data_IF_548939281956
#
_entry.id   IF_548939281956
#
_cell.length_a   1.000
_cell.length_b   1.000
_cell.length_c   1.000
_cell.angle_alpha   90.00
_cell.angle_beta   90.00
_cell.angle_gamma   90.00
#
_symmetry.space_group_name_H-M   'P 1'
#
loop_
_entity.id
_entity.type
_entity.pdbx_description
1 polymer ?
#
# COMPACT_ATOMS: atom_id res chain seq x y z
N UNK A 1 30.99 40.64 -49.23
CA UNK A 1 29.84 39.96 -49.09
C UNK A 1 28.97 40.57 -48.74
N UNK A 2 27.45 40.87 -49.52
CA UNK A 2 26.56 41.96 -48.60
C UNK A 2 25.21 40.85 -48.40
N UNK A 3 24.74 40.14 -47.65
CA UNK A 3 24.05 39.23 -47.28
C UNK A 3 22.96 40.36 -47.23
N UNK A 4 21.71 39.94 -47.61
CA UNK A 4 20.40 40.45 -47.77
C UNK A 4 19.68 40.55 -46.43
N UNK A 5 19.47 41.69 -45.81
CA UNK A 5 19.00 41.95 -44.58
C UNK A 5 17.41 42.12 -45.11
N UNK A 6 17.11 41.16 -46.22
CA UNK A 6 15.61 41.28 -46.09
C UNK A 6 14.89 39.66 -45.83
N UNK A 7 16.01 38.74 -46.73
CA UNK A 7 15.31 37.36 -46.16
C UNK A 7 14.96 36.80 -44.87
N UNK A 8 16.15 37.64 -43.53
CA UNK A 8 15.63 37.66 -42.04
C UNK A 8 14.24 37.88 -41.55
N UNK A 9 13.68 39.04 -42.48
CA UNK A 9 12.35 39.57 -41.71
C UNK A 9 10.85 39.17 -42.27
N UNK A 10 11.79 37.98 -43.35
CA UNK A 10 10.58 37.49 -43.81
C UNK A 10 10.27 35.83 -43.07
N UNK A 11 11.34 35.64 -42.88
CA UNK A 11 11.69 34.43 -42.16
C UNK A 11 10.99 34.62 -40.38
N UNK A 12 11.11 35.29 -40.20
CA UNK A 12 10.73 35.66 -38.46
C UNK A 12 9.02 35.91 -39.11
N UNK A 13 8.71 36.45 -39.89
CA UNK A 13 6.68 36.19 -40.24
C UNK A 13 6.11 34.77 -40.03
N UNK A 14 6.90 33.95 -41.15
CA UNK A 14 6.91 32.89 -40.96
C UNK A 14 6.67 32.04 -39.74
N UNK A 15 7.60 31.94 -39.13
CA UNK A 15 7.72 31.35 -38.05
C UNK A 15 6.93 31.73 -36.65
N UNK A 16 6.20 33.06 -37.09
CA UNK A 16 5.41 33.17 -36.09
C UNK A 16 3.74 33.03 -36.15
N UNK A 17 3.30 32.90 -37.85
CA UNK A 17 3.07 32.52 -38.30
C UNK A 17 2.36 30.82 -37.75
N UNK A 18 3.87 29.92 -38.31
CA UNK A 18 4.02 28.94 -37.57
C UNK A 18 3.47 28.76 -36.36
N UNK A 19 4.24 29.24 -35.41
CA UNK A 19 3.65 29.12 -33.77
C UNK A 19 2.09 29.37 -33.34
N UNK A 20 1.33 30.36 -34.36
CA UNK A 20 0.20 31.07 -34.28
C UNK A 20 -0.72 29.84 -34.22
N UNK A 21 -0.22 28.89 -35.69
CA UNK A 21 -1.33 27.75 -36.02
C UNK A 21 -1.39 26.60 -35.19
N UNK A 22 -0.08 26.15 -34.55
CA UNK A 22 0.25 25.41 -33.41
C UNK A 22 -0.59 25.72 -32.28
N UNK A 23 -0.85 26.83 -32.17
CA UNK A 23 -1.53 26.70 -30.65
C UNK A 23 -3.34 26.98 -30.86
N UNK A 24 -3.47 27.23 -32.37
CA UNK A 24 -5.02 27.00 -32.71
C UNK A 24 -4.85 25.32 -32.84
N UNK A 25 -4.67 24.42 -33.01
CA UNK A 25 -4.88 23.28 -33.25
C UNK A 25 -4.99 22.89 -31.57
N UNK A 26 -4.61 23.19 -30.79
CA UNK A 26 -4.42 22.49 -29.35
C UNK A 26 -5.80 22.97 -28.40
N UNK A 27 -6.63 23.90 -29.51
CA UNK A 27 -8.07 24.48 -28.36
C UNK A 27 -9.34 23.43 -28.93
N UNK A 28 -9.57 21.94 -29.18
CA UNK A 28 -10.62 21.56 -28.61
C UNK A 28 -10.76 21.16 -27.01
N UNK A 29 -11.24 22.11 -26.93
CA UNK A 29 -11.88 22.73 -25.52
C UNK A 29 -12.42 21.10 -25.30
N UNK A 30 -12.72 20.04 -24.95
CA UNK A 30 -13.32 19.18 -24.49
C UNK A 30 -13.98 19.60 -23.19
N UNK A 31 -15.33 19.60 -23.53
CA UNK A 31 -15.60 20.19 -22.33
C UNK A 31 -16.40 18.99 -21.31
N UNK A 32 -16.26 19.07 -19.61
CA UNK A 32 -16.08 17.64 -18.80
C UNK A 32 -17.35 18.26 -18.48
N UNK A 33 -18.60 16.79 -18.58
CA UNK A 33 -19.68 16.74 -18.10
C UNK A 33 -20.01 16.36 -16.66
N UNK A 34 -20.81 17.01 -16.18
CA UNK A 34 -21.25 16.16 -14.68
C UNK A 34 -21.94 14.92 -14.79
N UNK A 35 -21.70 14.05 -13.55
CA UNK A 35 -22.36 12.47 -14.01
C UNK A 35 -24.38 13.25 -13.12
N UNK A 36 -24.09 14.06 -12.15
CA UNK A 36 -25.40 14.11 -11.21
C UNK A 36 -25.00 15.50 -10.37
N UNK A 37 -26.05 16.21 -10.00
CA UNK A 37 -25.95 17.15 -9.44
C UNK A 37 -25.15 16.50 -7.53
N UNK A 38 -25.42 15.62 -7.59
CA UNK A 38 -24.82 14.51 -6.30
C UNK A 38 -23.13 14.27 -6.47
N UNK A 39 -23.09 14.42 -7.58
CA UNK A 39 -21.37 14.44 -7.89
C UNK A 39 -20.53 15.36 -8.57
N UNK A 40 -19.72 15.69 -7.52
CA UNK A 40 -18.91 17.05 -8.71
C UNK A 40 -18.46 16.65 -10.22
N UNK A 41 -17.28 17.78 -10.36
CA UNK A 41 -17.11 17.11 -12.05
C UNK A 41 -16.05 15.86 -12.36
N UNK A 42 -15.79 15.24 -11.02
CA UNK A 42 -14.97 14.09 -10.86
C UNK A 42 -15.92 13.03 -10.35
N UNK A 43 -16.23 11.56 -10.84
CA UNK A 43 -16.81 10.57 -9.96
C UNK A 43 -15.05 10.45 -9.28
N UNK A 44 -15.13 10.32 -8.11
CA UNK A 44 -14.14 9.46 -6.98
C UNK A 44 -14.37 8.28 -6.85
N UNK A 45 -13.55 7.65 -6.15
CA UNK A 45 -13.34 6.08 -5.97
C UNK A 45 -14.64 5.83 -4.87
N UNK A 46 -14.82 6.68 -3.86
CA UNK A 46 -15.90 6.13 -2.65
C UNK A 46 -17.36 6.49 -3.18
N UNK A 47 -17.60 7.55 -4.49
CA UNK A 47 -18.69 7.82 -4.91
C UNK A 47 -18.67 6.20 -6.24
N UNK A 48 -18.07 5.92 -6.68
CA UNK A 48 -18.08 5.23 -7.38
C UNK A 48 -18.67 3.30 -6.88
N UNK A 49 -17.97 3.19 -5.84
CA UNK A 49 -18.00 1.90 -4.72
C UNK A 49 -19.97 2.79 -4.25
N UNK A 50 -20.08 3.67 -3.93
CA UNK A 50 -21.54 3.84 -3.26
C UNK A 50 -22.55 4.01 -4.66
N UNK A 51 -22.71 4.48 -6.22
CA UNK A 51 -23.68 4.15 -6.92
C UNK A 51 -23.54 3.10 -7.96
N UNK A 52 -21.89 2.46 -7.92
CA UNK A 52 -21.90 1.49 -8.74
C UNK A 52 -21.49 1.51 -9.88
N UNK A 53 -21.00 2.79 -10.26
CA UNK A 53 -21.04 2.85 -11.86
C UNK A 53 -20.00 2.11 -12.32
N UNK A 54 -18.72 2.07 -12.21
CA UNK A 54 -17.80 1.31 -12.84
C UNK A 54 -17.73 0.40 -11.67
N UNK A 55 -18.26 -1.11 -11.97
CA UNK A 55 -17.97 -2.33 -11.19
C UNK A 55 -17.08 -3.54 -11.93
N UNK A 56 -16.31 -2.89 -13.08
CA UNK A 56 -15.52 -3.94 -14.07
C UNK A 56 -14.08 -3.02 -13.76
N UNK A 57 -13.69 -2.18 -13.61
CA UNK A 57 -12.41 -1.60 -13.06
C UNK A 57 -12.27 -1.57 -11.81
N UNK A 58 -10.96 -2.48 -11.43
CA UNK A 58 -10.35 -3.03 -10.07
C UNK A 58 -9.30 -1.56 -10.16
N UNK A 59 -9.47 -1.81 -8.51
CA UNK A 59 -8.52 -0.22 -8.11
C UNK A 59 -9.02 0.95 -9.02
N UNK A 60 -9.77 1.24 -8.58
CA UNK A 60 -10.84 2.52 -9.66
C UNK A 60 -10.16 3.85 -8.44
N UNK A 61 -9.57 4.86 -9.45
CA UNK A 61 -9.39 6.15 -8.63
C UNK A 61 -10.55 6.79 -9.11
N UNK A 62 -10.74 7.63 -9.91
CA UNK A 62 -11.33 8.87 -10.50
C UNK A 62 -11.76 8.61 -11.82
N UNK A 63 -12.97 9.16 -12.49
CA UNK A 63 -13.26 8.96 -13.72
C UNK A 63 -14.05 10.37 -13.81
N UNK A 64 -13.79 11.06 -15.48
CA UNK A 64 -14.18 12.15 -15.97
C UNK A 64 -14.68 12.26 -17.14
N UNK A 65 -15.93 12.83 -17.50
CA UNK A 65 -16.88 12.52 -18.56
C UNK A 65 -16.42 13.91 -19.72
N UNK A 66 -16.48 13.52 -20.74
CA UNK A 66 -15.88 14.33 -21.87
C UNK A 66 -16.82 14.51 -23.12
N UNK A 67 -17.67 15.75 -23.25
CA UNK A 67 -17.96 15.61 -24.19
C UNK A 67 -17.33 15.98 -25.96
N UNK A 68 -17.19 14.52 -26.61
CA UNK A 68 -16.23 15.04 -27.73
C UNK A 68 -17.06 15.65 -29.14
N UNK A 69 -18.75 14.62 -29.10
CA UNK A 69 -19.74 15.46 -29.84
C UNK A 69 -20.88 15.18 -29.62
N UNK A 70 -22.01 15.65 -30.16
CA UNK A 70 -23.67 16.08 -29.39
C UNK A 70 -24.27 14.73 -29.04
N UNK A 71 -23.72 13.07 -29.91
CA UNK A 71 -23.81 11.81 -29.27
C UNK A 71 -23.06 11.03 -28.75
N UNK A 72 -21.71 11.51 -28.56
CA UNK A 72 -20.48 10.73 -28.01
C UNK A 72 -19.94 11.83 -27.05
N UNK A 73 -20.13 10.62 -25.95
CA UNK A 73 -19.48 11.33 -25.03
C UNK A 73 -17.84 10.17 -24.43
N UNK A 74 -17.22 10.71 -24.01
CA UNK A 74 -15.94 10.07 -23.32
C UNK A 74 -15.61 9.98 -22.42
N UNK A 75 -15.81 8.89 -21.52
CA UNK A 75 -15.02 8.93 -19.93
C UNK A 75 -13.69 8.46 -19.88
N UNK A 76 -12.71 9.41 -19.39
CA UNK A 76 -11.33 9.21 -19.09
C UNK A 76 -11.39 8.69 -17.94
N UNK A 77 -10.90 7.43 -17.69
CA UNK A 77 -10.86 6.35 -16.26
C UNK A 77 -9.86 6.46 -15.27
N UNK A 78 -9.35 6.96 -14.50
CA UNK A 78 -7.77 6.95 -13.57
C UNK A 78 -8.43 5.50 -13.05
N UNK A 79 -7.06 5.05 -13.11
CA UNK A 79 -7.32 3.42 -12.03
C UNK A 79 -5.86 3.06 -11.68
N UNK A 80 -5.54 2.19 -10.47
CA UNK A 80 -4.25 2.28 -10.17
C UNK A 80 -3.78 0.77 -10.23
N UNK A 81 -2.93 0.57 -10.48
CA UNK A 81 -2.23 -0.45 -11.14
C UNK A 81 -0.88 -0.72 -10.51
N UNK A 82 -0.25 -1.60 -9.53
CA UNK A 82 0.73 -1.47 -9.17
C UNK A 82 1.17 -0.51 -8.17
N UNK A 83 0.51 0.75 -7.73
CA UNK A 83 0.92 1.86 -7.50
C UNK A 83 0.85 2.94 -8.28
N UNK A 84 1.11 2.59 -9.90
CA UNK A 84 0.90 3.63 -10.87
C UNK A 84 -0.61 3.76 -11.09
N UNK A 85 -0.67 5.00 -11.57
CA UNK A 85 -1.71 5.44 -12.33
C UNK A 85 -1.96 5.22 -13.66
N UNK A 86 -3.34 4.89 -13.88
CA UNK A 86 -3.33 4.21 -15.47
C UNK A 86 -4.61 5.25 -16.30
N UNK A 87 -4.92 5.15 -17.06
CA UNK A 87 -6.01 6.09 -17.42
C UNK A 87 -6.41 4.78 -18.53
N UNK A 88 -7.55 4.82 -18.58
CA UNK A 88 -8.63 3.94 -19.77
C UNK A 88 -9.72 4.93 -20.44
N UNK A 89 -9.84 4.53 -21.36
CA UNK A 89 -10.52 5.90 -22.57
C UNK A 89 -12.32 4.65 -22.84
N UNK A 90 -13.17 4.96 -22.43
CA UNK A 90 -14.67 4.25 -22.82
C UNK A 90 -15.57 5.21 -23.38
N UNK A 91 -16.08 5.36 -24.54
CA UNK A 91 -16.49 6.35 -25.26
C UNK A 91 -18.28 5.21 -25.30
N UNK A 92 -19.36 6.13 -24.89
CA UNK A 92 -20.79 5.97 -24.46
C UNK A 92 -21.71 7.13 -25.51
N UNK A 93 -22.47 6.15 -25.76
CA UNK A 93 -23.42 6.86 -26.50
C UNK A 93 -24.49 8.18 -25.44
N UNK A 94 -25.30 8.98 -26.04
CA UNK A 94 -25.78 10.26 -25.25
C UNK A 94 -26.80 8.86 -24.52
N UNK A 95 -27.26 8.28 -25.27
CA UNK A 95 -28.48 6.94 -24.58
C UNK A 95 -28.00 6.72 -23.47
N UNK A 96 -26.73 6.07 -23.15
CA UNK A 96 -25.74 4.94 -22.28
C UNK A 96 -25.14 6.10 -21.01
N UNK A 97 -25.28 7.17 -21.48
CA UNK A 97 -25.08 8.36 -20.19
C UNK A 97 -25.76 8.46 -19.41
N UNK A 98 -27.16 9.05 -20.75
CA UNK A 98 -28.48 9.75 -19.79
C UNK A 98 -29.37 8.23 -18.90
N UNK A 99 -29.01 7.12 -19.37
CA UNK A 99 -29.29 6.23 -18.70
C UNK A 99 -28.58 6.01 -17.16
N UNK A 100 -27.24 6.43 -17.21
CA UNK A 100 -26.08 6.32 -16.16
C UNK A 100 -26.69 7.47 -15.50
N UNK A 101 -27.16 8.36 -15.97
CA UNK A 101 -27.37 10.03 -15.38
C UNK A 101 -28.74 9.78 -14.29
N UNK A 102 -29.50 8.78 -14.77
CA UNK A 102 -30.80 8.77 -14.23
C UNK A 102 -30.94 7.32 -13.20
N UNK A 103 -29.99 6.24 -13.17
CA UNK A 103 -29.82 5.80 -12.00
C UNK A 103 -29.48 6.49 -11.11
N UNK A 104 -28.12 6.97 -11.25
CA UNK A 104 -26.99 7.88 -10.26
C UNK A 104 -28.41 8.87 -9.34
N UNK A 105 -29.54 9.57 -10.19
CA UNK A 105 -30.29 10.46 -9.47
C UNK A 105 -31.06 9.97 -8.72
N UNK A 106 -31.59 8.55 -8.90
CA UNK A 106 -32.38 7.53 -7.78
C UNK A 106 -31.70 7.40 -6.83
N UNK A 107 -30.66 7.21 -6.54
CA UNK A 107 -29.76 7.07 -5.49
C UNK A 107 -29.93 8.14 -4.40
N UNK A 108 -29.75 8.64 -3.38
CA UNK A 108 -29.67 9.96 -2.53
C UNK A 108 -27.68 9.77 -2.87
N UNK A 109 -27.66 11.60 -2.29
CA UNK A 109 -26.32 11.67 -2.29
C UNK A 109 -26.01 10.99 -1.02
N UNK A 110 -23.92 10.81 -1.22
CA UNK A 110 -23.27 10.45 -0.50
C UNK A 110 -23.35 11.50 1.27
N UNK A 111 -23.09 10.76 1.94
CA UNK A 111 -23.23 11.22 3.59
C UNK A 111 -21.65 11.24 3.70
N UNK A 112 -21.17 12.02 4.80
CA UNK A 112 -19.51 11.73 5.23
C UNK A 112 -19.37 10.12 5.84
N UNK A 113 -20.85 9.91 6.59
CA UNK A 113 -20.64 8.85 7.31
C UNK A 113 -20.55 7.53 6.64
N UNK A 114 -21.22 7.60 5.58
CA UNK A 114 -20.88 6.47 3.94
C UNK A 114 -19.62 6.91 3.73
N UNK A 115 -18.77 7.60 3.26
CA UNK A 115 -17.82 8.14 2.91
C UNK A 115 -16.48 7.85 3.67
N UNK A 116 -16.53 7.83 4.91
CA UNK A 116 -15.66 7.00 6.20
C UNK A 116 -15.88 5.13 5.80
N UNK A 117 -16.92 5.34 5.69
CA UNK A 117 -17.11 3.61 5.65
C UNK A 117 -16.72 3.25 4.45
N UNK A 118 -16.42 3.44 3.27
CA UNK A 118 -15.55 2.89 2.29
C UNK A 118 -14.34 3.42 2.30
N UNK A 119 -13.46 4.30 2.88
CA UNK A 119 -12.04 4.97 2.81
C UNK A 119 -11.60 3.65 3.55
N UNK A 120 -11.79 2.18 4.80
CA UNK A 120 -11.20 1.40 4.88
C UNK A 120 -10.81 0.57 3.60
N UNK A 121 -12.03 0.32 3.04
CA UNK A 121 -11.41 -0.40 1.64
C UNK A 121 -10.84 0.25 0.54
N UNK A 122 -10.26 1.59 0.42
CA UNK A 122 -9.62 2.26 -0.83
C UNK A 122 -8.27 1.92 -0.34
N UNK A 123 -7.99 1.30 0.90
CA UNK A 123 -6.05 1.27 0.46
C UNK A 123 -5.53 1.55 -0.25
N UNK A 124 -5.77 0.65 -1.46
CA UNK A 124 -4.93 0.38 -2.88
C UNK A 124 -4.37 1.96 -2.77
N UNK A 125 -5.11 3.12 -2.56
CA UNK A 125 -4.85 4.52 -3.08
C UNK A 125 -3.63 5.47 -2.44
N UNK A 126 -3.86 4.78 -0.93
CA UNK A 126 -2.74 5.24 0.35
C UNK A 126 -2.08 4.66 -0.02
N UNK A 127 -1.75 3.61 -1.33
CA UNK A 127 -0.31 2.60 -0.55
C UNK A 127 1.24 3.27 0.26
N UNK A 128 1.53 4.64 -0.54
CA UNK A 128 2.65 4.90 -0.20
C UNK A 128 2.54 5.43 0.99
N UNK A 129 1.57 6.00 1.43
CA UNK A 129 1.48 6.73 2.51
C UNK A 129 1.58 5.54 4.03
N UNK A 130 0.83 4.53 3.79
CA UNK A 130 1.04 3.38 4.43
C UNK A 130 2.26 2.95 4.75
N UNK A 131 3.22 2.55 3.65
CA UNK A 131 4.53 2.57 3.35
C UNK A 131 5.56 3.17 3.78
N UNK A 132 5.20 4.76 4.29
CA UNK A 132 5.78 5.65 5.47
C UNK A 132 5.59 5.57 6.25
N UNK A 133 4.48 4.83 6.49
CA UNK A 133 4.18 5.12 8.57
C UNK A 133 4.42 3.66 8.80
N UNK A 134 4.60 3.10 8.13
CA UNK A 134 5.38 1.81 8.57
C UNK A 134 6.45 1.94 9.29
N UNK A 135 6.61 1.36 10.93
CA UNK A 135 8.05 1.68 11.76
C UNK A 135 9.56 0.93 10.85
N UNK A 136 10.11 2.11 11.00
CA UNK A 136 11.65 1.44 10.50
C UNK A 136 12.02 0.24 11.78
N UNK A 137 12.74 -0.70 11.33
CA UNK A 137 13.37 -1.68 12.01
C UNK A 137 12.69 -2.88 12.14
N UNK A 138 11.51 -3.12 11.69
CA UNK A 138 10.27 -4.04 11.80
C UNK A 138 10.47 -5.04 10.54
N UNK A 139 10.30 -6.04 10.89
CA UNK A 139 10.06 -7.64 10.24
C UNK A 139 9.01 -7.37 9.15
N UNK A 140 9.58 -7.43 8.31
CA UNK A 140 8.11 -7.34 6.77
C UNK A 140 8.26 -8.62 6.21
N UNK A 141 7.38 -8.96 5.23
CA UNK A 141 7.13 -10.18 4.35
C UNK A 141 6.43 -9.53 3.26
N UNK A 142 7.30 -9.08 2.02
CA UNK A 142 6.55 -8.73 0.94
C UNK A 142 6.28 -9.86 -0.35
N UNK A 143 5.15 -10.32 -1.11
CA UNK A 143 4.79 -10.59 -1.92
C UNK A 143 5.61 -9.84 -3.39
N UNK A 144 6.65 -10.45 -3.93
CA UNK A 144 6.51 -9.88 -5.94
C UNK A 144 5.41 -10.34 -6.66
N UNK A 145 5.18 -9.40 -7.58
CA UNK A 145 4.52 -10.05 -8.76
C UNK A 145 4.44 -11.38 -9.10
N UNK A 146 5.86 -11.67 -9.01
CA UNK A 146 6.26 -13.29 -9.13
C UNK A 146 5.83 -14.46 -8.07
N UNK A 147 4.95 -14.08 -7.06
CA UNK A 147 4.59 -14.58 -6.17
C UNK A 147 6.29 -14.97 -5.48
N UNK A 148 7.08 -14.31 -5.19
CA UNK A 148 8.57 -14.62 -5.09
C UNK A 148 8.25 -13.81 -3.19
N UNK A 149 7.95 -14.29 -2.27
CA UNK A 149 7.98 -13.66 -0.77
C UNK A 149 9.67 -13.12 -0.89
N UNK A 150 9.88 -12.22 -0.16
CA UNK A 150 10.91 -11.20 0.67
C UNK A 150 10.77 -11.39 2.51
N UNK A 151 11.80 -11.94 2.80
CA UNK A 151 11.86 -11.64 3.70
C UNK A 151 12.52 -10.78 4.87
N UNK A 152 12.47 -9.93 5.44
CA UNK A 152 13.88 -9.32 5.99
C UNK A 152 13.41 -8.25 7.09
N UNK A 153 13.85 -7.09 7.48
CA UNK A 153 13.63 -5.68 8.16
C UNK A 153 13.34 -4.71 7.34
N UNK A 154 12.43 -4.08 7.36
CA UNK A 154 12.34 -2.86 6.58
C UNK A 154 13.26 -1.72 7.55
N UNK A 155 14.14 -1.07 6.45
CA UNK A 155 14.93 0.08 6.75
C UNK A 155 14.32 1.14 6.26
N UNK A 156 13.06 1.54 5.52
CA UNK A 156 12.73 2.78 5.55
C UNK A 156 11.93 2.37 4.27
N UNK A 157 11.03 3.45 3.43
CA UNK A 157 10.74 3.60 2.56
C UNK A 157 11.12 4.88 1.45
N UNK A 158 11.82 5.22 0.59
CA UNK A 158 11.90 6.22 -0.41
C UNK A 158 12.23 6.12 -2.19
N UNK A 159 12.10 7.36 -2.12
CA UNK A 159 11.79 7.19 -3.88
C UNK A 159 11.04 6.35 -4.83
N UNK A 160 10.17 5.74 -4.20
CA UNK A 160 8.76 4.52 -4.61
C UNK A 160 9.76 3.12 -4.18
N UNK A 161 10.72 3.28 -3.82
CA UNK A 161 11.61 1.71 -3.11
C UNK A 161 11.55 1.82 -1.73
N UNK A 162 11.38 0.26 -1.69
CA UNK A 162 11.78 -0.54 -0.37
C UNK A 162 12.97 -0.95 0.22
N UNK A 163 13.85 -0.69 1.31
CA UNK A 163 14.93 -0.83 1.61
C UNK A 163 14.77 -2.22 2.29
N UNK A 164 15.00 -3.75 1.93
CA UNK A 164 14.81 -4.20 2.61
C UNK A 164 16.05 -5.21 3.35
N UNK A 165 16.43 -5.00 4.57
CA UNK A 165 17.60 -5.76 5.28
C UNK A 165 17.37 -7.22 5.57
N UNK A 166 17.89 -8.24 4.80
CA UNK A 166 18.19 -9.84 4.56
C UNK A 166 19.04 -10.06 5.15
N UNK A 167 19.19 -11.08 5.56
CA UNK A 167 20.38 -11.82 6.67
C UNK A 167 21.96 -11.65 5.52
N UNK A 168 21.60 -11.55 4.48
CA UNK A 168 23.35 -11.26 3.58
C UNK A 168 23.39 -10.20 2.95
N UNK A 169 22.53 -9.58 2.77
CA UNK A 169 22.58 -8.30 2.24
C UNK A 169 21.57 -7.15 2.01
N UNK A 170 21.33 -5.63 1.90
CA UNK A 170 20.12 -4.78 1.81
C UNK A 170 19.57 -4.60 0.04
N UNK A 171 18.11 -5.65 0.05
CA UNK A 171 17.49 -5.54 -1.38
C UNK A 171 16.75 -4.36 -0.98
N UNK A 172 16.66 -3.78 -2.14
CA UNK A 172 16.01 -2.79 -3.32
C UNK A 172 14.80 -3.15 -3.28
N UNK A 173 13.37 -2.92 -3.36
CA UNK A 173 12.07 -3.25 -4.18
C UNK A 173 11.52 -2.20 -4.68
N UNK A 174 11.35 -1.81 -5.90
CA UNK A 174 10.49 -0.54 -6.39
C UNK A 174 9.09 -1.03 -6.09
N UNK A 175 8.47 0.03 -5.47
CA UNK A 175 7.05 0.02 -5.78
C UNK A 175 5.87 -1.17 -6.07
N UNK A 176 6.26 -0.73 -7.36
CA UNK A 176 5.80 -1.12 -8.50
C UNK A 176 5.44 -2.60 -9.14
N UNK A 177 6.76 -3.56 -8.45
CA UNK A 177 6.72 -4.86 -8.37
C UNK A 177 6.11 -5.71 -7.18
N UNK A 178 5.32 -4.80 -6.09
CA UNK A 178 5.17 -5.45 -5.02
C UNK A 178 3.40 -5.48 -5.30
N UNK A 179 2.74 -6.17 -4.61
CA UNK A 179 1.57 -7.31 -4.87
C UNK A 179 1.04 -7.25 -3.17
N UNK A 180 1.71 -7.47 -2.05
CA UNK A 180 1.65 -7.41 -0.83
C UNK A 180 2.51 -7.50 0.12
N UNK A 181 2.08 -6.44 0.89
CA UNK A 181 3.19 -6.72 2.28
C UNK A 181 2.53 -7.10 3.49
N UNK A 182 3.21 -7.91 4.27
CA UNK A 182 2.59 -7.93 5.75
C UNK A 182 3.79 -7.48 6.87
N UNK A 183 3.36 -6.66 7.54
CA UNK A 183 3.81 -6.32 8.60
C UNK A 183 3.09 -6.16 10.11
N UNK A 184 3.39 -6.74 11.37
CA UNK A 184 2.78 -6.39 12.98
C UNK A 184 2.86 -4.80 13.31
N UNK A 185 1.82 -3.83 13.14
CA UNK A 185 1.72 -2.56 13.54
C UNK A 185 2.11 -2.36 15.33
N UNK A 186 1.99 -3.40 16.01
CA UNK A 186 2.95 -3.51 17.35
C UNK A 186 2.94 -4.66 17.59
N UNK A 187 4.07 -4.74 18.50
CA UNK A 187 3.69 -6.28 19.46
C UNK A 187 2.71 -6.58 20.38
N UNK A 188 2.63 -7.47 20.61
CA UNK A 188 1.56 -7.51 21.69
C UNK A 188 2.02 -7.52 22.86
N UNK A 189 1.77 -6.89 24.15
CA UNK A 189 1.92 -7.05 25.58
C UNK A 189 1.43 -7.83 26.44
N UNK A 190 1.67 -8.51 26.86
CA UNK A 190 0.88 -9.76 27.86
C UNK A 190 1.76 -9.75 29.12
N UNK A 191 1.46 -8.90 29.73
CA UNK A 191 2.57 -8.55 30.79
C UNK A 191 2.68 -9.67 31.95
N UNK A 192 1.05 -10.14 32.11
CA UNK A 192 0.84 -11.62 32.59
C UNK A 192 1.55 -13.05 32.86
N UNK A 193 2.12 -12.96 31.08
CA UNK A 193 2.67 -13.91 30.58
C UNK A 193 4.33 -14.02 31.18
N UNK A 194 4.25 -13.12 31.41
CA UNK A 194 5.96 -12.43 31.40
C UNK A 194 6.64 -13.30 32.68
N UNK A 195 6.02 -13.32 34.05
CA UNK A 195 6.13 -13.98 35.20
C UNK A 195 6.02 -15.22 34.51
N UNK A 196 5.11 -15.77 34.58
CA UNK A 196 5.14 -17.09 34.18
C UNK A 196 6.01 -17.76 32.77
N UNK A 197 6.55 -17.14 31.41
CA UNK A 197 7.27 -17.32 30.83
C UNK A 197 9.00 -17.58 31.88
N UNK A 198 9.51 -16.42 32.29
CA UNK A 198 10.69 -16.13 33.17
C UNK A 198 10.99 -17.06 34.41
N UNK A 199 9.29 -17.29 35.23
CA UNK A 199 9.58 -18.51 35.97
C UNK A 199 9.70 -19.77 35.57
N UNK A 200 9.49 -19.79 34.56
CA UNK A 200 9.85 -21.35 33.69
C UNK A 200 11.03 -21.77 33.05
N UNK A 201 11.15 -21.15 32.12
CA UNK A 201 12.62 -21.09 31.79
C UNK A 201 13.97 -20.82 32.88
N UNK A 202 13.31 -20.23 34.08
CA UNK A 202 14.49 -20.34 35.20
C UNK A 202 14.30 -21.49 35.93
N UNK A 203 13.27 -22.08 35.47
CA UNK A 203 13.21 -23.55 36.19
C UNK A 203 13.79 -24.33 35.63
N UNK A 204 14.00 -24.54 34.01
CA UNK A 204 14.14 -25.40 33.12
C UNK A 204 15.78 -24.80 33.55
N UNK A 205 16.31 -23.88 33.42
CA UNK A 205 17.36 -23.83 33.37
C UNK A 205 18.55 -24.55 34.83
N UNK A 206 17.59 -24.21 35.97
CA UNK A 206 17.72 -25.22 37.19
C UNK A 206 18.49 -26.42 36.88
N UNK A 207 17.33 -27.40 36.06
CA UNK A 207 16.62 -28.57 35.92
C UNK A 207 18.09 -29.15 35.63
N UNK A 208 18.58 -28.05 34.07
CA UNK A 208 19.38 -28.74 32.91
C UNK A 208 21.05 -28.67 33.79
N UNK A 209 21.01 -27.92 35.06
CA UNK A 209 22.27 -27.84 35.74
C UNK A 209 22.07 -28.87 36.82
N UNK A 210 21.24 -29.14 37.43
CA UNK A 210 21.04 -30.46 38.21
C UNK A 210 21.28 -31.69 37.48
N UNK A 211 20.74 -31.40 36.51
CA UNK A 211 21.02 -32.80 35.53
C UNK A 211 22.80 -32.99 35.13
N UNK A 212 23.12 -31.78 35.03
CA UNK A 212 24.71 -31.82 34.98
C UNK A 212 25.15 -32.16 36.44
N UNK A 213 25.22 -31.41 37.50
CA UNK A 213 25.73 -31.93 38.21
C UNK A 213 25.99 -33.33 38.67
N UNK A 214 24.56 -33.94 38.08
CA UNK A 214 24.50 -35.25 38.60
C UNK A 214 25.07 -36.10 37.55
N UNK A 215 25.55 -35.72 36.87
CA UNK A 215 26.54 -36.62 35.13
C UNK A 215 28.24 -36.10 36.05
N UNK A 216 28.42 -34.82 36.44
CA UNK A 216 29.70 -34.26 36.31
C UNK A 216 30.13 -34.81 38.33
N UNK A 217 29.62 -34.87 39.33
CA UNK A 217 30.03 -35.08 40.23
C UNK A 217 30.54 -34.07 41.17
N UNK A 218 30.36 -32.48 40.82
CA UNK A 218 31.09 -31.88 41.65
C UNK A 218 30.67 -31.25 42.58
N UNK A 219 32.03 -31.03 43.58
CA UNK A 219 31.76 -30.34 45.01
C UNK A 219 31.01 -29.33 45.08
N UNK A 220 30.50 -29.84 46.58
CA UNK A 220 29.14 -28.98 46.89
C UNK A 220 28.87 -27.49 46.54
N UNK A 221 29.95 -26.73 46.53
CA UNK A 221 30.00 -25.29 46.53
C UNK A 221 30.16 -25.32 44.99
N UNK A 222 30.73 -25.59 43.79
CA UNK A 222 30.45 -25.92 42.74
C UNK A 222 29.08 -26.38 41.96
N UNK A 223 28.58 -27.84 42.99
CA UNK A 223 27.24 -27.75 42.59
C UNK A 223 26.25 -26.49 42.81
N UNK A 224 26.26 -25.65 43.97
CA UNK A 224 24.94 -24.39 44.09
C UNK A 224 25.78 -23.11 43.00
N UNK A 225 26.89 -23.26 42.73
CA UNK A 225 27.41 -22.50 41.75
C UNK A 225 26.72 -22.75 40.42
N UNK A 226 26.73 -23.81 39.87
CA UNK A 226 26.09 -24.46 38.91
C UNK A 226 24.28 -24.43 38.52
N UNK A 227 23.75 -24.17 39.89
CA UNK A 227 22.22 -24.14 39.36
C UNK A 227 21.98 -22.93 40.09
N UNK A 228 22.65 -21.81 40.46
CA UNK A 228 22.32 -20.61 40.16
C UNK A 228 22.64 -20.19 39.13
N UNK A 229 23.96 -20.34 38.26
CA UNK A 229 24.27 -19.89 36.78
C UNK A 229 23.03 -20.92 35.58
N UNK A 230 22.70 -21.91 35.96
CA UNK A 230 21.25 -22.53 34.95
C UNK A 230 20.16 -21.31 35.23
N UNK A 231 19.61 -21.21 36.60
CA UNK A 231 18.47 -20.04 36.64
C UNK A 231 19.00 -18.70 36.33
N UNK A 232 20.05 -18.14 36.76
CA UNK A 232 20.45 -16.71 35.47
C UNK A 232 20.42 -16.97 34.10
N UNK A 233 21.09 -17.79 33.23
CA UNK A 233 20.58 -18.42 31.82
C UNK A 233 19.45 -18.64 31.53
N UNK A 234 18.38 -19.29 32.60
CA UNK A 234 17.09 -19.49 31.65
C UNK A 234 16.54 -18.35 32.40
N UNK A 235 16.71 -16.86 33.27
CA UNK A 235 15.87 -15.73 33.34
C UNK A 235 16.24 -15.16 31.62
N UNK A 236 17.84 -15.20 31.77
CA UNK A 236 18.12 -14.14 30.46
C UNK A 236 17.87 -15.03 29.25
N UNK A 237 17.28 -16.48 28.88
CA UNK A 237 16.56 -17.42 28.02
C UNK A 237 15.25 -16.61 27.51
N UNK A 238 14.44 -16.70 29.01
CA UNK A 238 13.68 -16.52 29.32
C UNK A 238 12.62 -15.31 28.72
N UNK A 239 13.95 -13.97 28.91
CA UNK A 239 13.24 -12.97 28.32
C UNK A 239 12.96 -13.06 26.63
N UNK A 240 14.54 -13.11 25.79
CA UNK A 240 14.49 -13.59 24.49
C UNK A 240 13.12 -14.68 24.11
N UNK A 241 12.49 -15.97 24.94
CA UNK A 241 11.38 -16.88 25.00
C UNK A 241 10.46 -15.62 25.05
N UNK A 242 9.96 -15.24 25.62
CA UNK A 242 8.79 -13.80 26.00
C UNK A 242 8.41 -13.29 25.04
N UNK A 243 9.72 -12.49 24.71
CA UNK A 243 9.81 -11.68 23.23
C UNK A 243 9.15 -12.52 22.28
N UNK A 244 9.93 -13.59 21.80
CA UNK A 244 9.77 -14.37 20.71
C UNK A 244 8.24 -14.64 20.79
N UNK A 245 7.98 -15.30 22.12
CA UNK A 245 6.38 -15.47 22.13
C UNK A 245 5.18 -14.79 22.11
N UNK A 246 5.62 -13.16 22.17
CA UNK A 246 4.82 -12.17 21.86
C UNK A 246 4.49 -11.60 20.38
N UNK A 247 5.78 -12.15 19.61
CA UNK A 247 5.88 -11.12 18.34
C UNK A 247 5.35 -12.48 17.77
N UNK A 248 4.90 -14.08 18.00
CA UNK A 248 4.05 -15.37 17.50
C UNK A 248 2.91 -14.85 17.31
N UNK A 249 2.34 -14.43 18.83
CA UNK A 249 0.89 -14.57 19.30
C UNK A 249 -0.17 -12.88 18.47
N UNK A 250 0.62 -12.10 18.64
CA UNK A 250 0.67 -10.64 17.73
C UNK A 250 0.15 -11.41 16.37
N UNK A 251 -1.08 -10.75 16.08
CA UNK A 251 -1.68 -10.72 14.47
C UNK A 251 -0.60 -10.00 13.46
N UNK A 252 -0.79 -10.30 12.63
CA UNK A 252 -0.13 -9.62 11.10
C UNK A 252 -0.75 -8.97 10.48
N UNK A 253 -1.24 -7.51 9.94
CA UNK A 253 -1.38 -6.72 9.59
C UNK A 253 -1.16 -6.94 7.92
N UNK A 254 -2.01 -7.22 6.68
CA UNK A 254 -1.93 -7.58 5.46
C UNK A 254 -2.43 -6.22 5.07
N UNK A 255 -1.34 -5.95 4.21
CA UNK A 255 -1.61 -4.42 2.99
C UNK A 255 -1.59 -5.35 1.79
N UNK A 256 -2.34 -5.12 0.89
CA UNK A 256 -2.20 -5.01 -0.85
C UNK A 256 -2.32 -4.28 -1.42
N UNK A 257 -1.43 -3.77 -2.60
CA UNK A 257 -1.51 -3.04 -3.38
C UNK A 257 -2.77 -2.80 -4.62
N UNK A 258 -3.47 -3.75 -4.82
CA UNK A 258 -4.89 -3.64 -6.00
C UNK A 258 -5.79 -4.42 -4.96
N UNK A 259 -7.15 -3.48 -5.22
CA UNK A 259 -8.27 -4.07 -4.71
C UNK A 259 -8.56 -5.04 -4.79
N UNK A 260 -8.47 -6.13 -5.55
CA UNK A 260 -8.93 -7.62 -6.12
C UNK A 260 -8.33 -8.10 -4.99
N UNK A 261 -7.06 -8.00 -4.86
CA UNK A 261 -5.96 -8.93 -3.87
C UNK A 261 -6.50 -8.39 -2.01
N UNK A 262 -7.00 -7.65 -2.12
CA UNK A 262 -7.88 -7.08 -1.08
C UNK A 262 -8.85 -7.69 -0.46
N UNK A 263 -9.77 -7.72 -1.11
CA UNK A 263 -10.43 -8.29 -1.38
C UNK A 263 -10.59 -9.78 -0.88
N UNK A 264 -9.55 -10.11 -1.38
CA UNK A 264 -9.66 -11.20 -1.09
C UNK A 264 -8.77 -11.90 0.18
N UNK A 265 -7.90 -10.58 1.02
CA UNK A 265 -7.38 -10.84 2.38
C UNK A 265 -8.71 -10.48 3.29
N UNK A 266 -9.63 -9.78 3.03
CA UNK A 266 -11.41 -9.17 3.53
C UNK A 266 -11.77 -10.78 3.97
N UNK A 267 -12.20 -11.42 2.66
CA UNK A 267 -13.11 -12.67 2.74
C UNK A 267 -12.14 -13.67 3.48
N UNK A 268 -11.37 -13.38 4.13
CA UNK A 268 -10.59 -14.96 4.68
C UNK A 268 -10.78 -14.69 6.32
#
# INVERSE_FOLDING_TARGET
MKMKFSSLLVFNKYIFVCLFLSICLDAQSEQVIPLSNHIGYDLDAEENLYYQIFTDIPSFESAKFFMVSKDRIEARISFVEFSQKKVSQRAYSLKEFSDMQFKTMQIPPITESIRESFRKNLTYLRTRDILRDIPKGQYVVIEDKNFKKIKGTLLGFSRDRLFIQTPISVKQLPITRMVKISYREAIAQKPELKGYVYGAAAFLGFILMESWNRQTRPDWQYKWNNRFSGLILGLIGGAELYDTAMILITPKTNFSLTSSEQERILDK
#
